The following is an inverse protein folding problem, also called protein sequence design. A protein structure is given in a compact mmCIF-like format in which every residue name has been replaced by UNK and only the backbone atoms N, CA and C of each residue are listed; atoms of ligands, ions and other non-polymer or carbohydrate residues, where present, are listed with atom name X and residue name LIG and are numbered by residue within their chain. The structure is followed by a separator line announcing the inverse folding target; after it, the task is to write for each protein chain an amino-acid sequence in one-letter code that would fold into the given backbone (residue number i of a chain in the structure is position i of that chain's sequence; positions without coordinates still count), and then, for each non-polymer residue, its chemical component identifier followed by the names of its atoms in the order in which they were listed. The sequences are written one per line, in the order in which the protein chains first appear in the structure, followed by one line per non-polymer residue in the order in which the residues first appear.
data_IF_713272155503
#
_entry.id   IF_713272155503
#
_cell.length_a   1.000
_cell.length_b   1.000
_cell.length_c   1.000
_cell.angle_alpha   90.00
_cell.angle_beta   90.00
_cell.angle_gamma   90.00
#
_symmetry.space_group_name_H-M   'P 1'
#
loop_
_entity.id
_entity.type
_entity.pdbx_description
1 polymer ?
#
# COMPACT_ATOMS: atom_id res chain seq x y z
N UNK A 1 -13.09 -6.39 -7.83
CA UNK A 1 -11.83 -6.05 -6.75
C UNK A 1 -11.60 -4.64 -6.80
N UNK A 2 -11.08 -4.28 -5.60
CA UNK A 2 -11.22 -3.08 -5.65
C UNK A 2 -9.86 -3.10 -4.30
N UNK A 3 -8.73 -1.51 -4.94
CA UNK A 3 -7.01 -1.29 -4.42
C UNK A 3 -7.24 0.03 -4.36
N UNK A 4 -6.70 -0.07 -2.72
CA UNK A 4 -6.87 1.63 -1.90
C UNK A 4 -5.39 1.86 -1.37
N UNK A 5 -4.58 2.44 -1.74
CA UNK A 5 -3.40 2.66 -0.88
C UNK A 5 -3.70 3.98 -0.63
N UNK A 6 -3.11 4.39 0.86
CA UNK A 6 -3.06 6.16 1.28
C UNK A 6 -1.86 5.98 1.97
N UNK A 7 -1.16 7.19 1.77
CA UNK A 7 0.36 6.91 2.51
C UNK A 7 1.11 8.26 2.29
N UNK A 8 1.86 8.64 3.11
CA UNK A 8 3.19 9.79 2.61
C UNK A 8 4.50 9.35 2.10
N UNK A 9 4.30 9.73 0.77
CA UNK A 9 5.15 9.34 0.16
C UNK A 9 6.33 10.23 0.26
N UNK A 10 6.33 10.76 0.88
CA UNK A 10 7.44 12.09 1.00
C UNK A 10 7.45 13.20 0.01
N UNK A 11 8.63 14.23 0.41
CA UNK A 11 8.60 15.09 -0.18
C UNK A 11 8.26 16.60 0.24
N UNK A 12 7.27 16.33 1.53
CA UNK A 12 6.77 17.35 2.37
C UNK A 12 6.22 16.80 3.44
N UNK A 13 6.05 17.21 4.54
CA UNK A 13 5.81 16.94 5.77
C UNK A 13 4.11 16.43 5.12
N UNK A 14 3.65 14.88 5.69
CA UNK A 14 2.46 14.54 5.73
C UNK A 14 0.82 15.29 6.72
N UNK A 15 -0.06 16.32 5.83
CA UNK A 15 -0.95 16.51 6.68
C UNK A 15 -1.22 16.36 8.01
N UNK A 16 -1.07 15.00 8.77
CA UNK A 16 -1.79 14.18 9.87
C UNK A 16 -0.22 13.62 10.29
N UNK A 17 0.73 14.39 9.80
CA UNK A 17 2.32 13.87 10.70
C UNK A 17 2.62 12.36 10.72
N UNK A 18 2.06 11.44 9.58
CA UNK A 18 2.19 10.19 9.42
C UNK A 18 3.90 10.29 8.64
N UNK A 19 4.57 9.40 8.98
CA UNK A 19 6.17 9.70 8.80
C UNK A 19 6.59 9.32 7.14
N UNK A 20 7.34 10.19 6.09
CA UNK A 20 7.65 9.41 4.89
C UNK A 20 8.00 8.01 4.81
N UNK A 21 7.50 7.48 3.60
CA UNK A 21 7.91 5.59 3.46
C UNK A 21 6.86 5.22 3.60
N UNK A 22 5.59 5.59 4.82
CA UNK A 22 4.81 4.85 5.52
C UNK A 22 3.54 4.96 4.44
N UNK A 23 2.90 3.71 4.32
CA UNK A 23 1.27 3.38 3.59
C UNK A 23 0.77 2.67 3.98
N UNK A 24 -0.95 2.75 4.09
CA UNK A 24 -1.72 1.42 4.10
C UNK A 24 -2.20 1.16 2.98
N UNK A 25 -2.35 -0.18 2.54
CA UNK A 25 -2.82 -0.81 1.40
C UNK A 25 -3.84 -1.39 1.72
N UNK A 26 -5.27 -1.29 0.93
CA UNK A 26 -5.87 -2.52 1.34
C UNK A 26 -6.61 -3.23 -0.08
N UNK A 27 -6.92 -4.14 -0.13
CA UNK A 27 -7.77 -4.88 -1.17
C UNK A 27 -9.48 -5.80 -0.69
N UNK A 28 -10.16 -5.43 -1.63
CA UNK A 28 -11.26 -5.95 -1.58
C UNK A 28 -11.97 -7.78 -2.58
N UNK A 29 -12.58 -8.42 -2.31
CA UNK A 29 -12.67 -9.38 -3.81
C UNK A 29 -13.87 -9.97 -3.68
N UNK A 30 -14.49 -10.63 -4.54
CA UNK A 30 -15.89 -11.35 -4.10
C UNK A 30 -16.18 -11.89 -3.04
N UNK A 31 -16.57 -12.68 -3.05
CA UNK A 31 -17.64 -13.41 -1.84
C UNK A 31 -16.79 -13.48 -0.13
N UNK A 32 -16.85 -11.75 0.25
CA UNK A 32 -16.08 -11.31 1.33
C UNK A 32 -15.02 -11.69 1.44
N UNK A 33 -13.68 -11.69 0.06
CA UNK A 33 -12.32 -11.65 0.21
C UNK A 33 -11.98 -10.27 0.61
N UNK A 34 -11.30 -10.01 1.54
CA UNK A 34 -10.33 -8.94 1.90
C UNK A 34 -8.74 -8.84 2.54
N UNK A 35 -8.05 -7.74 2.27
CA UNK A 35 -6.32 -8.10 3.17
C UNK A 35 -6.54 -6.54 2.56
N UNK A 36 -4.86 -6.72 3.83
CA UNK A 36 -4.36 -5.76 3.81
C UNK A 36 -2.80 -5.52 4.12
N UNK A 37 -2.17 -4.76 3.92
CA UNK A 37 -0.81 -4.44 4.30
C UNK A 37 -0.47 -3.13 4.83
N UNK A 38 0.71 -2.94 5.45
CA UNK A 38 1.24 -1.79 5.93
C UNK A 38 2.72 -1.81 5.61
N UNK A 39 3.63 -0.75 4.67
CA UNK A 39 4.71 -0.56 4.53
C UNK A 39 5.19 0.37 4.87
N UNK A 40 6.48 0.39 5.34
CA UNK A 40 7.23 1.49 5.73
C UNK A 40 8.89 1.15 4.74
N UNK A 41 9.06 1.99 4.63
CA UNK A 41 10.30 2.50 3.85
C UNK A 41 11.28 2.78 4.32
N UNK A 42 11.10 3.79 5.85
CA UNK A 42 11.70 4.65 6.36
C UNK A 42 12.68 5.66 5.61
N UNK A 43 12.16 6.27 4.04
CA UNK A 43 12.64 6.70 3.14
C UNK A 43 11.84 8.22 2.73
N UNK A 44 12.57 8.87 2.84
CA UNK A 44 11.78 10.65 2.27
C UNK A 44 11.70 10.62 1.15
N UNK A 45 12.66 9.89 0.17
CA UNK A 45 12.43 10.05 -1.86
C UNK A 45 10.99 9.43 -1.96
N UNK A 46 10.59 10.39 -2.53
CA UNK A 46 8.99 10.69 -3.01
C UNK A 46 8.24 9.58 -4.27
N UNK A 47 9.67 9.60 -5.35
CA UNK A 47 9.15 8.39 -6.83
C UNK A 47 9.66 6.99 -6.07
N UNK A 48 10.62 6.71 -5.32
CA UNK A 48 11.13 5.27 -4.82
C UNK A 48 9.71 4.72 -3.89
N UNK A 49 9.51 5.89 -3.12
CA UNK A 49 7.90 5.18 -2.13
C UNK A 49 6.79 4.89 -2.83
N UNK A 50 7.02 5.42 -4.19
CA UNK A 50 5.37 5.42 -4.76
C UNK A 50 5.19 4.26 -5.78
N UNK A 51 6.91 3.70 -6.04
CA UNK A 51 6.77 2.42 -6.82
C UNK A 51 6.69 1.81 -5.94
N UNK A 52 7.99 1.41 -4.47
CA UNK A 52 7.71 0.39 -3.69
C UNK A 52 5.79 0.32 -2.90
N UNK A 53 5.08 1.24 -2.88
CA UNK A 53 3.65 1.41 -2.49
C UNK A 53 3.15 0.84 -3.47
N UNK A 54 3.18 0.66 -4.97
CA UNK A 54 2.08 0.32 -5.69
C UNK A 54 2.48 -1.08 -6.03
N UNK A 55 4.01 -1.32 -5.87
CA UNK A 55 4.67 -2.72 -5.72
C UNK A 55 3.91 -4.34 -4.71
N UNK A 56 3.86 -3.34 -3.47
CA UNK A 56 3.46 -3.66 -2.56
C UNK A 56 1.74 -4.30 -2.58
N UNK A 57 1.15 -3.30 -3.05
CA UNK A 57 -0.45 -3.49 -3.69
C UNK A 57 -0.60 -4.23 -4.78
N UNK A 58 0.27 -4.86 -5.31
CA UNK A 58 0.16 -5.64 -6.60
C UNK A 58 0.66 -6.71 -6.19
N UNK A 59 1.34 -6.83 -5.13
CA UNK A 59 1.87 -8.22 -4.11
C UNK A 59 0.47 -8.60 -3.53
N UNK A 60 0.11 -7.38 -2.79
CA UNK A 60 -1.01 -8.06 -2.01
C UNK A 60 -2.31 -8.52 -2.89
N UNK A 61 -2.50 -7.81 -3.94
CA UNK A 61 -3.81 -8.47 -4.82
C UNK A 61 -3.36 -9.87 -5.36
N UNK A 62 -1.74 -10.42 -5.69
CA UNK A 62 -1.64 -11.09 -5.87
C UNK A 62 -1.80 -12.46 -4.86
N UNK A 63 -1.55 -12.13 -3.37
CA UNK A 63 -1.09 -12.95 -2.52
C UNK A 63 -2.80 -13.39 -1.79
N UNK A 64 -4.03 -12.51 -2.55
CA UNK A 64 -5.47 -12.64 -2.26
C UNK A 64 -5.73 -13.81 -3.63
N UNK A 65 -5.93 -13.08 -4.50
CA UNK A 65 -5.93 -14.29 -5.89
C UNK A 65 -5.86 -15.54 -5.54
N UNK A 66 -4.14 -15.96 -4.85
CA UNK A 66 -3.74 -17.28 -4.75
C UNK A 66 -4.68 -17.68 -3.73
N UNK A 67 -4.80 -16.75 -2.76
CA UNK A 67 -6.13 -17.71 -1.78
C UNK A 67 -7.39 -18.40 -2.07
N UNK A 68 -7.75 -17.62 -3.38
CA UNK A 68 -9.58 -18.20 -3.94
C UNK A 68 -9.11 -19.65 -4.70
N UNK A 69 -7.98 -20.26 -4.84
CA UNK A 69 -7.45 -21.41 -5.52
C UNK A 69 -7.26 -22.47 -4.17
#
# INVERSE_FOLDING_TARGET
WGIAETGASGGSAHPLGVAAGTSAIGVVGPDGVEGSTLVTTQSNNRLANMQTFTEAALVLLRDVLEREC
#
